data_IF_704072893810
#
_entry.id   IF_704072893810
#
_cell.length_a   1.000
_cell.length_b   1.000
_cell.length_c   1.000
_cell.angle_alpha   90.00
_cell.angle_beta   90.00
_cell.angle_gamma   90.00
#
_symmetry.space_group_name_H-M   'P 1'
#
loop_
_entity.id
_entity.type
_entity.pdbx_description
1 polymer ?
#
# COMPACT_ATOMS: atom_id res chain seq x y z
N UNK A 1 43.02 -50.79 9.13
CA UNK A 1 42.38 -49.49 8.40
C UNK A 1 41.24 -49.56 9.80
N UNK A 2 41.84 -48.32 10.33
CA UNK A 2 40.49 -47.49 10.92
C UNK A 2 39.79 -46.65 9.89
N UNK A 3 38.55 -47.41 9.31
CA UNK A 3 37.66 -45.94 8.92
C UNK A 3 37.21 -44.98 9.83
N UNK A 4 37.98 -43.79 9.16
CA UNK A 4 37.28 -42.63 9.86
C UNK A 4 36.35 -42.31 8.94
N UNK A 5 35.06 -42.54 9.79
CA UNK A 5 33.85 -41.98 9.32
C UNK A 5 33.81 -40.10 9.16
N UNK A 6 34.07 -39.73 8.01
CA UNK A 6 34.17 -38.40 7.33
C UNK A 6 32.59 -37.77 8.26
N UNK A 7 32.24 -37.39 9.50
CA UNK A 7 30.95 -36.99 10.33
C UNK A 7 31.14 -35.23 9.26
N UNK A 8 30.33 -34.72 8.67
CA UNK A 8 29.94 -33.53 7.98
C UNK A 8 28.87 -32.70 9.40
N UNK A 9 29.94 -31.50 9.56
CA UNK A 9 29.07 -31.31 10.56
C UNK A 9 28.77 -29.64 10.10
N UNK A 10 27.56 -29.43 9.85
CA UNK A 10 26.92 -28.38 9.03
C UNK A 10 26.25 -27.02 10.17
N UNK A 11 27.09 -25.81 10.10
CA UNK A 11 26.96 -24.98 11.43
C UNK A 11 25.40 -24.42 11.26
N UNK A 12 24.66 -24.48 12.29
CA UNK A 12 23.32 -23.68 12.25
C UNK A 12 23.18 -22.40 11.77
N UNK A 13 22.22 -22.29 10.44
CA UNK A 13 22.14 -21.44 9.53
C UNK A 13 21.40 -20.15 10.44
N UNK A 14 21.90 -19.10 10.30
CA UNK A 14 21.18 -17.67 11.28
C UNK A 14 19.62 -17.68 10.36
N UNK A 15 18.93 -16.88 11.17
CA UNK A 15 18.08 -16.91 10.93
C UNK A 15 17.48 -15.81 10.44
N UNK A 16 16.85 -16.18 8.73
CA UNK A 16 16.91 -15.02 8.13
C UNK A 16 15.45 -14.63 7.88
N UNK A 17 14.89 -13.35 7.37
CA UNK A 17 13.60 -13.10 7.42
C UNK A 17 12.60 -13.96 6.75
N UNK A 18 13.16 -14.39 5.41
CA UNK A 18 12.57 -15.61 4.63
C UNK A 18 13.35 -16.85 4.73
N UNK A 19 12.12 -17.96 5.06
CA UNK A 19 12.65 -19.19 4.58
C UNK A 19 13.52 -19.38 4.01
N UNK A 20 14.41 -20.74 4.22
CA UNK A 20 14.91 -21.29 2.67
C UNK A 20 15.70 -20.27 1.87
N UNK A 21 15.80 -18.86 2.06
CA UNK A 21 16.33 -18.00 1.50
C UNK A 21 18.01 -17.43 1.63
N UNK A 22 18.43 -17.16 0.94
CA UNK A 22 19.57 -16.24 0.99
C UNK A 22 20.12 -14.67 1.44
N UNK A 23 18.46 -14.46 1.38
CA UNK A 23 18.48 -12.73 1.45
C UNK A 23 18.46 -12.01 2.84
N UNK A 24 19.31 -11.01 2.89
CA UNK A 24 19.17 -10.73 4.27
C UNK A 24 17.89 -9.39 4.10
N UNK A 25 18.05 -9.13 5.71
CA UNK A 25 16.84 -8.08 6.37
C UNK A 25 17.31 -6.86 5.49
N UNK A 26 18.72 -6.79 5.15
CA UNK A 26 19.01 -5.04 4.55
C UNK A 26 19.19 -4.86 3.12
N UNK A 27 18.84 -6.39 2.25
CA UNK A 27 18.99 -6.50 0.92
C UNK A 27 17.47 -6.26 0.51
N UNK A 28 16.22 -6.90 1.44
CA UNK A 28 14.96 -6.67 0.93
C UNK A 28 14.66 -5.36 1.53
N UNK A 29 15.01 -4.80 2.53
CA UNK A 29 14.65 -3.26 2.47
C UNK A 29 15.21 -2.05 1.38
N UNK A 30 16.53 -2.76 0.77
CA UNK A 30 17.12 -1.80 -0.20
C UNK A 30 16.16 -2.27 -1.41
N UNK A 31 15.45 -3.27 -2.25
CA UNK A 31 14.66 -3.55 -2.87
C UNK A 31 13.31 -2.63 -2.91
N UNK A 32 12.81 -2.69 -1.26
CA UNK A 32 11.61 -1.98 -1.39
C UNK A 32 11.70 -0.50 -1.37
N UNK A 33 12.92 0.24 -0.61
CA UNK A 33 13.11 0.82 -1.09
C UNK A 33 13.01 1.95 -2.09
N UNK A 34 13.97 0.98 -3.00
CA UNK A 34 14.60 1.69 -4.51
C UNK A 34 13.30 1.09 -5.38
N UNK A 35 12.07 0.45 -5.48
CA UNK A 35 11.19 1.06 -5.94
C UNK A 35 10.44 1.51 -5.42
N UNK A 36 9.94 2.04 -4.28
CA UNK A 36 9.05 2.90 -3.74
C UNK A 36 9.10 4.53 -3.57
N UNK A 37 10.86 4.68 -3.16
CA UNK A 37 11.21 5.46 -2.79
C UNK A 37 11.93 6.48 -3.48
N UNK A 38 12.68 5.01 -4.72
CA UNK A 38 13.65 5.92 -5.51
C UNK A 38 13.32 5.38 -7.20
N UNK A 39 11.95 4.84 -7.07
CA UNK A 39 11.04 5.10 -8.30
C UNK A 39 11.86 4.14 -9.22
N UNK A 40 12.34 2.89 -8.97
CA UNK A 40 13.13 2.11 -9.34
C UNK A 40 12.63 0.68 -9.74
N UNK A 41 12.53 0.18 -10.99
CA UNK A 41 11.46 -1.07 -11.05
C UNK A 41 12.43 -2.34 -11.04
N UNK A 42 12.22 -3.11 -10.90
CA UNK A 42 13.18 -4.31 -10.50
C UNK A 42 13.82 -4.70 -11.75
N UNK A 43 13.14 -4.93 -12.73
CA UNK A 43 14.01 -5.07 -14.18
C UNK A 43 15.35 -4.35 -13.73
N UNK A 44 15.35 -2.75 -13.50
CA UNK A 44 16.61 -1.74 -13.22
C UNK A 44 17.47 -2.58 -12.22
N UNK A 45 16.86 -2.61 -11.18
CA UNK A 45 17.71 -2.69 -9.99
C UNK A 45 18.05 -4.33 -10.19
N UNK A 46 17.66 -5.09 -11.27
CA UNK A 46 18.42 -6.59 -11.75
C UNK A 46 19.14 -6.22 -11.98
N UNK A 47 19.64 -5.21 -13.76
CA UNK A 47 20.50 -4.90 -14.08
C UNK A 47 21.53 -4.20 -13.75
N UNK A 48 21.64 -3.78 -12.28
CA UNK A 48 22.56 -3.12 -11.35
C UNK A 48 22.94 -3.75 -10.60
N UNK A 49 22.62 -5.27 -10.24
CA UNK A 49 23.42 -6.36 -9.95
C UNK A 49 23.81 -7.20 -10.67
N UNK A 50 23.67 -6.94 -11.68
CA UNK A 50 24.44 -7.80 -12.71
C UNK A 50 25.47 -6.90 -13.17
N UNK A 51 25.29 -5.72 -13.45
CA UNK A 51 26.58 -4.96 -13.39
C UNK A 51 28.22 -5.67 -12.41
N UNK A 52 27.29 -5.28 -10.80
CA UNK A 52 27.79 -5.75 -10.02
C UNK A 52 28.13 -7.09 -9.87
N UNK A 53 27.93 -7.82 -10.81
CA UNK A 53 28.49 -9.25 -11.12
C UNK A 53 27.60 -10.56 -10.60
N UNK A 54 26.06 -9.80 -10.03
CA UNK A 54 25.39 -11.00 -9.22
C UNK A 54 23.84 -10.89 -10.45
N UNK A 55 23.67 -12.34 -9.87
CA UNK A 55 22.39 -12.33 -11.12
C UNK A 55 21.24 -13.25 -10.08
N UNK A 56 20.67 -12.25 -10.03
CA UNK A 56 18.96 -12.63 -9.73
C UNK A 56 18.04 -12.43 -10.83
N UNK A 57 17.37 -13.62 -10.32
CA UNK A 57 15.93 -14.28 -11.77
C UNK A 57 15.14 -12.84 -11.33
N UNK A 58 14.12 -12.21 -12.37
CA UNK A 58 12.94 -11.42 -11.62
C UNK A 58 11.85 -12.58 -11.27
N UNK A 59 11.97 -13.68 -11.43
CA UNK A 59 11.24 -14.48 -10.50
C UNK A 59 11.43 -14.42 -8.90
N UNK A 60 12.94 -14.38 -8.55
CA UNK A 60 13.59 -14.44 -7.09
C UNK A 60 13.02 -12.97 -6.48
N UNK A 61 13.03 -11.79 -7.50
CA UNK A 61 12.76 -10.84 -6.74
C UNK A 61 11.52 -10.60 -6.82
N UNK A 62 10.83 -10.78 -7.29
CA UNK A 62 9.33 -10.80 -7.23
C UNK A 62 8.70 -11.40 -5.94
N UNK A 63 9.38 -13.04 -5.89
CA UNK A 63 8.80 -13.86 -4.82
C UNK A 63 9.12 -13.07 -3.31
N UNK A 64 11.12 -12.59 -3.48
CA UNK A 64 11.27 -11.92 -2.07
C UNK A 64 10.85 -10.79 -1.62
N UNK A 65 10.03 -9.66 -2.86
CA UNK A 65 9.29 -8.76 -2.56
C UNK A 65 7.63 -9.00 -1.94
N UNK A 66 7.06 -10.20 -2.58
CA UNK A 66 6.08 -10.75 -1.84
C UNK A 66 5.90 -11.19 -0.51
N UNK A 67 7.19 -11.88 -0.16
CA UNK A 67 7.33 -12.16 1.13
C UNK A 67 7.78 -10.99 2.47
N UNK A 68 8.59 -10.14 1.36
CA UNK A 68 8.51 -8.86 2.28
C UNK A 68 7.28 -8.34 3.08
N UNK A 69 6.58 -7.85 1.62
CA UNK A 69 5.15 -7.78 1.85
C UNK A 69 4.15 -8.58 3.12
N UNK A 70 4.15 -9.84 2.99
CA UNK A 70 3.83 -10.66 4.16
C UNK A 70 4.15 -10.48 5.77
N UNK A 71 5.49 -10.25 5.55
CA UNK A 71 6.56 -9.95 6.67
C UNK A 71 5.77 -8.38 7.78
N UNK A 72 5.74 -7.24 6.75
CA UNK A 72 5.18 -6.22 7.00
C UNK A 72 3.82 -6.12 7.34
N UNK A 73 2.73 -7.12 6.64
CA UNK A 73 1.45 -7.20 7.05
C UNK A 73 1.09 -6.52 8.33
N UNK A 74 1.28 -7.61 9.54
CA UNK A 74 1.11 -7.03 10.68
C UNK A 74 1.11 -5.48 10.76
N UNK A 75 2.18 -4.70 10.53
CA UNK A 75 2.57 -3.64 10.75
C UNK A 75 0.87 -2.41 10.01
N UNK A 76 0.85 -2.84 9.16
CA UNK A 76 -0.30 -2.31 7.73
C UNK A 76 -1.57 -2.32 8.89
N UNK A 77 -1.61 -3.81 9.32
CA UNK A 77 -3.11 -3.80 10.58
C UNK A 77 -2.96 -3.14 11.78
N UNK A 78 -2.03 -2.88 12.05
CA UNK A 78 -1.60 -2.66 13.20
C UNK A 78 -1.72 -0.20 12.93
N UNK A 79 -1.48 -0.43 12.09
CA UNK A 79 -1.45 1.56 11.72
C UNK A 79 -2.35 1.98 11.06
N UNK A 80 -3.60 0.76 10.38
CA UNK A 80 -4.71 0.85 10.05
C UNK A 80 -5.56 0.92 11.70
N UNK A 81 -5.10 -0.09 12.47
CA UNK A 81 -5.78 0.30 13.51
C UNK A 81 -5.93 1.59 14.14
N UNK A 82 -4.55 2.11 14.54
CA UNK A 82 -4.04 3.33 14.93
C UNK A 82 -4.96 4.65 13.97
N UNK A 83 -4.55 4.41 12.64
CA UNK A 83 -5.40 5.50 12.03
C UNK A 83 -7.16 5.62 12.40
N UNK A 84 -7.63 4.81 12.55
CA UNK A 84 -9.11 4.66 12.42
C UNK A 84 -9.49 4.59 14.19
N UNK A 85 -8.66 4.91 14.85
CA UNK A 85 -8.97 5.35 16.50
C UNK A 85 -8.89 6.38 16.45
N UNK A 86 -8.60 7.52 15.51
CA UNK A 86 -8.30 8.60 15.60
C UNK A 86 -9.68 9.69 15.54
N UNK A 87 -10.08 10.81 16.51
CA UNK A 87 -10.90 11.65 16.59
C UNK A 87 -11.11 12.58 15.38
N UNK A 88 -10.07 12.39 14.29
CA UNK A 88 -10.17 13.25 12.85
C UNK A 88 -9.52 12.08 12.03
N UNK A 89 -9.84 11.93 10.82
CA UNK A 89 -9.83 11.58 9.80
C UNK A 89 -9.64 12.41 8.34
N UNK A 90 -9.03 12.09 7.55
CA UNK A 90 -9.14 12.39 6.04
C UNK A 90 -9.22 11.47 4.87
N UNK A 91 -10.28 11.15 4.15
CA UNK A 91 -10.13 10.26 3.39
C UNK A 91 -10.55 10.75 1.60
N UNK A 92 -9.96 10.18 1.27
CA UNK A 92 -9.83 10.80 0.12
C UNK A 92 -9.19 9.40 -1.33
N UNK A 93 -10.06 9.27 -2.32
CA UNK A 93 -9.35 8.19 -3.31
C UNK A 93 -9.08 8.92 -4.44
N UNK A 94 -7.85 7.84 -5.11
CA UNK A 94 -6.99 8.33 -6.69
C UNK A 94 -7.52 6.39 -7.27
N UNK A 95 -7.51 6.62 -8.09
CA UNK A 95 -7.69 5.91 -10.19
C UNK A 95 -6.04 5.62 -9.79
N UNK A 96 -5.76 4.07 -10.34
CA UNK A 96 -5.03 3.53 -10.66
C UNK A 96 -5.17 2.23 -11.72
N UNK A 97 -4.02 2.28 -13.03
CA UNK A 97 -4.27 1.60 -14.36
C UNK A 97 -4.17 0.34 -13.71
N UNK A 98 -4.33 -0.56 -13.80
CA UNK A 98 -4.16 -1.99 -13.65
C UNK A 98 -4.37 -2.63 -14.92
N UNK A 99 -3.39 -3.68 -15.07
CA UNK A 99 -3.28 -4.63 -16.20
C UNK A 99 -4.07 -5.94 -15.94
N UNK A 100 -5.32 -5.72 -16.67
CA UNK A 100 -6.10 -7.38 -16.14
C UNK A 100 -5.46 -8.09 -17.39
N UNK A 101 -4.72 -9.35 -17.03
CA UNK A 101 -4.48 -10.47 -18.01
C UNK A 101 -5.42 -10.98 -18.62
N UNK A 102 -6.67 -11.63 -18.21
CA UNK A 102 -7.31 -12.45 -18.85
C UNK A 102 -7.96 -11.23 -20.39
N UNK A 103 -8.47 -10.44 -19.87
CA UNK A 103 -9.28 -9.02 -20.66
C UNK A 103 -8.11 -8.41 -21.84
N UNK A 104 -6.41 -8.86 -21.37
CA UNK A 104 -5.82 -8.20 -22.20
C UNK A 104 -5.88 -6.33 -22.71
N UNK A 105 -6.53 -6.06 -21.38
CA UNK A 105 -6.74 -4.65 -20.89
C UNK A 105 -6.27 -3.59 -19.94
N UNK A 106 -6.67 -2.27 -19.76
CA UNK A 106 -6.45 -1.52 -18.57
C UNK A 106 -7.85 -1.21 -18.05
N UNK A 107 -8.06 -1.82 -16.81
CA UNK A 107 -8.95 -1.45 -16.29
C UNK A 107 -8.93 -0.65 -14.88
N UNK A 108 -9.84 0.03 -14.43
CA UNK A 108 -9.54 0.99 -13.06
C UNK A 108 -9.82 0.21 -11.83
N UNK A 109 -8.45 0.44 -11.04
CA UNK A 109 -8.76 0.33 -9.80
C UNK A 109 -8.91 1.25 -8.86
N UNK A 110 -8.97 1.04 -7.80
CA UNK A 110 -8.80 2.17 -6.69
C UNK A 110 -7.87 2.14 -5.57
N UNK A 111 -6.92 3.19 -4.73
CA UNK A 111 -6.38 3.54 -3.61
C UNK A 111 -7.31 4.30 -2.90
N UNK A 112 -7.80 4.01 -1.66
CA UNK A 112 -8.01 4.48 -0.89
C UNK A 112 -7.15 5.25 0.72
N UNK A 113 -6.54 6.63 0.27
CA UNK A 113 -6.12 7.30 1.19
C UNK A 113 -6.66 7.24 2.74
N UNK A 114 -6.43 6.92 3.86
CA UNK A 114 -6.93 7.32 4.95
C UNK A 114 -5.85 7.68 6.24
N UNK A 115 -5.87 9.11 6.33
CA UNK A 115 -4.79 9.64 7.50
C UNK A 115 -5.53 10.50 8.47
N UNK A 116 -4.92 9.87 9.69
CA UNK A 116 -5.14 10.37 10.98
C UNK A 116 -4.45 11.81 10.80
N UNK A 117 -4.96 12.93 10.88
CA UNK A 117 -4.48 14.29 10.76
C UNK A 117 -3.89 14.77 11.87
N UNK A 118 -4.30 14.22 13.37
CA UNK A 118 -3.55 14.81 14.55
C UNK A 118 -2.01 14.02 15.11
N UNK A 119 -2.12 12.60 14.46
CA UNK A 119 -1.09 11.86 14.46
C UNK A 119 -0.27 11.66 13.30
N UNK A 120 -0.51 12.63 12.63
CA UNK A 120 -0.13 12.24 11.51
C UNK A 120 0.34 10.93 10.68
N UNK A 121 -0.50 9.89 10.80
CA UNK A 121 -0.25 8.87 10.57
C UNK A 121 -1.07 8.92 8.98
N UNK A 122 -0.85 7.86 8.43
CA UNK A 122 -1.50 7.42 7.18
C UNK A 122 -1.34 6.08 6.44
N UNK A 123 -2.64 5.30 5.61
CA UNK A 123 -2.40 4.05 5.46
C UNK A 123 -3.25 4.05 4.10
N UNK A 124 -2.86 2.90 3.09
CA UNK A 124 -3.56 2.80 1.73
C UNK A 124 -4.03 1.73 1.78
N UNK A 125 -5.57 1.74 0.91
CA UNK A 125 -6.12 0.25 0.35
C UNK A 125 -6.46 0.88 -0.90
N UNK A 126 -6.16 -0.53 -1.25
CA UNK A 126 -5.89 -1.25 -2.69
C UNK A 126 -7.06 -2.02 -3.28
N UNK A 127 -8.31 -1.13 -3.86
CA UNK A 127 -9.33 -2.59 -3.94
C UNK A 127 -9.33 -2.45 -5.30
N UNK A 128 -9.86 -3.65 -6.10
CA UNK A 128 -9.75 -4.01 -7.32
C UNK A 128 -10.88 -3.91 -8.42
N UNK A 129 -10.92 -2.26 -8.55
CA UNK A 129 -11.83 -2.28 -9.19
C UNK A 129 -13.35 -1.08 -8.95
N UNK A 130 -13.90 -0.95 -7.82
CA UNK A 130 -14.51 -0.86 -6.83
C UNK A 130 -14.51 0.71 -6.41
N UNK A 131 -15.18 1.66 -6.36
CA UNK A 131 -15.48 2.79 -5.97
C UNK A 131 -16.36 2.48 -5.18
N UNK A 132 -17.02 1.66 -4.99
CA UNK A 132 -18.81 1.82 -4.31
C UNK A 132 -18.60 2.08 -2.76
N UNK A 133 -19.67 2.38 -2.02
CA UNK A 133 -20.00 2.45 -0.87
C UNK A 133 -19.20 1.36 -0.31
N UNK A 134 -19.55 -0.10 -0.88
CA UNK A 134 -18.88 -1.26 0.03
C UNK A 134 -17.85 -1.25 0.73
N UNK A 135 -17.18 -0.37 -0.01
CA UNK A 135 -15.26 -0.64 0.36
C UNK A 135 -15.60 0.54 1.33
N UNK A 136 -16.39 1.59 1.11
CA UNK A 136 -15.97 2.83 2.54
C UNK A 136 -16.52 1.79 3.77
N UNK A 137 -17.61 1.29 3.62
CA UNK A 137 -18.46 0.63 4.94
C UNK A 137 -17.41 -0.31 5.51
N UNK A 138 -16.33 -1.05 4.68
CA UNK A 138 -15.52 -2.01 5.13
C UNK A 138 -14.41 -1.39 5.62
N UNK A 139 -13.63 -0.19 5.05
CA UNK A 139 -12.91 0.27 5.61
C UNK A 139 -12.89 1.69 7.22
N UNK A 140 -14.03 1.77 7.22
CA UNK A 140 -14.43 2.96 8.05
C UNK A 140 -15.64 2.02 8.92
N UNK A 141 -15.98 0.98 8.48
CA UNK A 141 -17.30 -0.06 9.83
C UNK A 141 -17.69 0.62 10.99
N UNK A 142 -16.12 0.70 12.31
CA UNK A 142 -16.54 0.98 13.40
C UNK A 142 -15.71 2.78 13.70
N UNK A 143 -16.08 3.36 12.83
CA UNK A 143 -15.05 5.25 12.93
C UNK A 143 -15.84 6.05 13.40
N UNK A 144 -16.00 6.33 14.46
CA UNK A 144 -16.48 7.71 15.34
C UNK A 144 -15.65 8.83 15.19
N UNK A 145 -15.85 9.96 15.48
CA UNK A 145 -15.46 11.08 15.33
C UNK A 145 -15.37 12.23 13.90
N UNK A 146 -14.56 12.92 13.76
CA UNK A 146 -14.50 13.84 12.51
C UNK A 146 -13.71 13.02 11.31
N UNK A 147 -14.74 13.48 10.01
CA UNK A 147 -14.54 12.42 8.58
C UNK A 147 -14.57 13.47 7.69
N UNK A 148 -13.34 14.00 7.37
CA UNK A 148 -13.15 14.73 6.29
C UNK A 148 -13.42 13.94 4.78
N UNK A 149 -13.92 14.55 3.81
CA UNK A 149 -14.12 13.89 2.53
C UNK A 149 -14.00 15.13 1.73
N UNK A 150 -13.96 14.86 0.16
CA UNK A 150 -14.30 15.57 -1.23
C UNK A 150 -15.82 15.62 -1.24
N UNK A 151 -16.68 15.31 -0.40
CA UNK A 151 -18.14 15.55 -0.70
C UNK A 151 -18.67 14.45 -1.56
N UNK A 152 -17.87 13.26 -2.04
CA UNK A 152 -18.56 12.32 -3.18
C UNK A 152 -19.42 11.65 -2.50
N UNK A 153 -20.73 11.29 -3.38
CA UNK A 153 -21.64 10.47 -2.58
C UNK A 153 -21.57 9.56 -2.26
N UNK A 154 -20.82 8.74 -2.57
CA UNK A 154 -20.24 7.54 -1.53
C UNK A 154 -20.30 7.77 0.25
N UNK A 155 -20.01 8.96 0.63
CA UNK A 155 -19.71 9.34 1.68
C UNK A 155 -21.09 9.84 1.89
N UNK A 156 -22.16 9.91 1.69
CA UNK A 156 -23.51 10.54 2.34
C UNK A 156 -23.82 9.74 3.30
N UNK A 157 -23.83 8.03 3.27
CA UNK A 157 -24.62 7.59 4.32
C UNK A 157 -23.81 8.11 6.01
N UNK A 158 -22.72 8.63 5.57
CA UNK A 158 -21.74 9.07 7.19
C UNK A 158 -22.83 9.87 7.50
N UNK A 159 -23.77 10.95 6.46
CA UNK A 159 -24.46 12.23 7.05
C UNK A 159 -24.70 12.24 8.04
N UNK A 160 -25.45 11.24 8.29
CA UNK A 160 -26.51 11.02 9.55
C UNK A 160 -26.30 9.76 10.60
N UNK A 161 -24.70 9.52 10.51
CA UNK A 161 -24.26 8.54 11.09
C UNK A 161 -24.11 9.24 12.21
N UNK A 162 -24.92 8.08 13.31
CA UNK A 162 -24.52 8.73 14.96
C UNK A 162 -22.90 8.75 15.42
N UNK A 163 -22.14 9.55 16.25
CA UNK A 163 -20.48 9.60 16.19
C UNK A 163 -19.91 10.06 15.08
N UNK A 164 -20.57 9.86 14.37
CA UNK A 164 -19.59 10.84 13.09
C UNK A 164 -20.02 12.06 13.07
N UNK A 165 -19.12 12.70 12.36
CA UNK A 165 -19.14 14.29 11.90
C UNK A 165 -18.10 14.76 10.72
N UNK A 166 -19.26 14.33 9.85
CA UNK A 166 -19.24 14.84 8.44
C UNK A 166 -18.90 16.31 7.95
N UNK A 167 -17.17 16.33 7.69
CA UNK A 167 -16.55 17.88 7.23
C UNK A 167 -16.45 17.63 6.04
N UNK A 168 -16.61 18.73 5.07
CA UNK A 168 -15.81 19.04 3.96
C UNK A 168 -14.98 18.97 3.42
N UNK A 169 -13.84 18.91 2.31
CA UNK A 169 -12.68 19.45 2.21
C UNK A 169 -12.61 20.67 1.41
N UNK A 170 -11.59 21.94 1.90
CA UNK A 170 -12.31 23.29 1.36
C UNK A 170 -11.47 23.21 -0.12
N UNK A 171 -9.96 22.44 0.06
CA UNK A 171 -9.33 22.31 -1.68
C UNK A 171 -9.79 21.46 -2.63
N UNK A 172 -10.88 20.84 -2.01
CA UNK A 172 -12.31 20.45 -3.63
C UNK A 172 -12.99 21.45 -3.42
N UNK A 173 -13.74 21.88 -2.52
CA UNK A 173 -15.10 22.92 -2.72
C UNK A 173 -14.11 24.22 -3.92
N UNK A 174 -13.01 24.49 -3.36
CA UNK A 174 -12.29 25.61 -4.26
C UNK A 174 -11.87 25.01 -5.59
N UNK A 175 -11.77 23.59 -5.85
CA UNK A 175 -11.81 23.34 -7.60
C UNK A 175 -12.97 23.06 -7.79
N UNK A 176 -14.21 22.85 -7.87
CA UNK A 176 -15.38 22.64 -8.00
C UNK A 176 -15.86 24.36 -8.68
N UNK A 177 -15.05 25.37 -7.68
CA UNK A 177 -15.43 26.62 -7.93
C UNK A 177 -14.71 27.18 -8.77
N UNK A 178 -13.75 26.75 -9.13
CA UNK A 178 -12.51 26.89 -10.35
C UNK A 178 -13.72 26.87 -11.49
N UNK A 179 -14.05 25.49 -11.77
CA UNK A 179 -14.24 24.28 -12.90
C UNK A 179 -16.03 25.35 -13.25
N UNK A 180 -16.63 25.89 -12.74
CA UNK A 180 -18.19 26.28 -12.88
C UNK A 180 -17.49 27.65 -13.37
N UNK A 181 -16.94 28.82 -13.12
CA UNK A 181 -16.28 29.78 -13.62
C UNK A 181 -15.49 29.87 -14.69
N UNK A 182 -14.45 28.82 -15.14
CA UNK A 182 -14.28 28.38 -16.36
C UNK A 182 -15.40 27.85 -17.41
N UNK A 183 -15.88 27.36 -17.09
CA UNK A 183 -17.53 26.99 -17.84
C UNK A 183 -18.44 27.90 -18.25
N UNK A 184 -18.94 29.07 -17.18
CA UNK A 184 -19.68 30.03 -17.18
C UNK A 184 -18.92 31.05 -18.69
N UNK A 185 -17.61 30.99 -18.51
CA UNK A 185 -16.58 31.86 -19.28
C UNK A 185 -16.84 31.22 -21.19
N UNK A 186 -17.17 30.18 -21.24
CA UNK A 186 -16.97 29.75 -22.32
C UNK A 186 -18.28 29.55 -23.09
#
# INVERSE_FOLDING_TARGET
>A
NMDVEKQVVTALMPMLPIAKSYVSSSLLAELVINKYVNHLPFHRQIQMFKQLGVSISSSTINDWFQESANLLRPLYYRLRELVLASDYIQVDETTIPIVHEEKHKTVKGYIWMVRAVIQNMVFFHYDQGSRAQKVVLGLLHNFQGALQTDGYEVYAMYENKKGVLPIGCWAHARRYQNYIIIKSST
#
